data_IF_790889859159
#
_entry.id   IF_790889859159
#
_cell.length_a   1.000
_cell.length_b   1.000
_cell.length_c   1.000
_cell.angle_alpha   90.00
_cell.angle_beta   90.00
_cell.angle_gamma   90.00
#
_symmetry.space_group_name_H-M   'P 1'
#
loop_
_entity.id
_entity.type
_entity.pdbx_description
1 polymer ?
#
# COMPACT_ATOMS: atom_id res chain seq x y z
N UNK A 1 7.10 18.12 15.66
CA UNK A 1 8.93 18.22 14.74
C UNK A 1 9.73 17.94 14.78
N UNK A 2 10.54 17.16 15.37
CA UNK A 2 11.79 16.90 15.20
C UNK A 2 12.19 15.56 14.73
N UNK A 3 12.36 15.60 13.27
CA UNK A 3 12.42 14.75 12.30
C UNK A 3 12.65 14.30 10.84
N UNK A 4 13.74 14.80 10.44
CA UNK A 4 13.61 15.25 8.86
C UNK A 4 12.90 16.06 8.65
N UNK A 5 13.24 17.45 8.31
CA UNK A 5 12.58 18.59 8.32
C UNK A 5 12.00 18.68 6.32
N UNK A 6 11.20 18.33 6.03
CA UNK A 6 9.87 18.27 5.02
C UNK A 6 9.35 16.89 5.01
N UNK A 7 9.92 15.51 5.81
CA UNK A 7 9.32 14.43 5.70
C UNK A 7 8.30 14.33 6.88
N UNK A 8 7.70 13.17 6.42
CA UNK A 8 7.06 12.92 7.64
C UNK A 8 7.71 11.00 8.03
N UNK A 9 7.95 11.30 9.18
CA UNK A 9 8.73 10.11 9.90
C UNK A 9 7.76 9.58 10.73
N UNK A 10 7.69 8.34 10.55
CA UNK A 10 6.90 7.38 11.25
C UNK A 10 7.75 6.00 11.79
N UNK A 11 7.51 6.00 13.20
CA UNK A 11 8.01 4.84 13.72
C UNK A 11 7.32 3.97 14.45
N UNK A 12 7.95 2.84 14.11
CA UNK A 12 7.03 1.64 13.87
C UNK A 12 6.36 1.80 15.93
N UNK A 13 5.44 0.97 15.85
CA UNK A 13 4.78 0.48 17.41
C UNK A 13 3.88 -0.86 16.90
N UNK A 14 3.40 -1.07 15.84
CA UNK A 14 2.81 -2.28 15.38
C UNK A 14 3.73 -3.23 14.44
N UNK A 15 3.71 -4.00 14.03
CA UNK A 15 4.26 -5.01 13.46
C UNK A 15 3.98 -5.15 12.07
N UNK A 16 2.52 -4.58 11.87
CA UNK A 16 1.84 -4.59 10.24
C UNK A 16 0.73 -4.38 10.38
N UNK A 17 0.22 -3.65 8.98
CA UNK A 17 -1.15 -2.82 8.81
C UNK A 17 -2.04 -3.16 9.68
N UNK A 18 -1.80 -4.72 10.22
CA UNK A 18 -2.50 -5.69 10.89
C UNK A 18 -2.86 -5.54 12.24
N UNK A 19 -1.81 -4.79 13.02
CA UNK A 19 -1.38 -4.39 14.47
C UNK A 19 -2.66 -3.64 14.84
N UNK A 20 -2.97 -3.50 15.97
CA UNK A 20 -3.94 -2.65 16.98
C UNK A 20 -3.55 -1.44 17.05
N UNK A 21 -2.26 -1.42 17.00
CA UNK A 21 -1.29 -0.30 17.36
C UNK A 21 -0.26 -0.06 16.72
N UNK A 22 -0.54 -0.58 15.07
CA UNK A 22 0.11 0.00 13.76
C UNK A 22 0.27 1.53 13.44
N UNK A 23 1.51 2.05 13.41
CA UNK A 23 1.72 3.18 12.68
C UNK A 23 1.21 3.67 11.60
N UNK A 24 0.69 4.22 11.44
CA UNK A 24 -0.17 4.57 9.75
C UNK A 24 -1.17 5.84 9.91
N UNK A 25 -0.72 6.68 8.84
CA UNK A 25 -1.24 8.01 8.06
C UNK A 25 -1.66 7.59 6.76
N UNK A 26 -2.73 7.37 7.02
CA UNK A 26 -4.22 7.31 5.39
C UNK A 26 -4.86 8.32 5.20
N UNK A 27 -5.20 8.22 3.99
CA UNK A 27 -6.69 8.83 3.57
C UNK A 27 -8.06 7.59 2.92
N UNK A 28 -9.01 8.33 3.06
CA UNK A 28 -10.12 7.26 2.44
C UNK A 28 -9.92 7.46 0.77
N UNK A 29 -10.02 6.34 0.52
CA UNK A 29 -10.74 6.08 -1.28
C UNK A 29 -11.53 6.91 -1.37
N UNK A 30 -11.36 7.47 -2.67
CA UNK A 30 -12.76 8.52 -2.88
C UNK A 30 -13.15 8.27 -4.26
N UNK A 31 -12.82 7.81 -5.42
CA UNK A 31 -12.36 7.29 -6.42
C UNK A 31 -12.16 5.84 -6.87
N UNK A 32 -13.63 5.47 -7.93
CA UNK A 32 -13.42 4.18 -8.36
C UNK A 32 -12.06 3.73 -8.83
N UNK A 33 -11.18 4.71 -9.35
CA UNK A 33 -9.91 4.28 -10.25
C UNK A 33 -9.23 5.62 -9.31
N UNK A 34 -8.08 5.31 -8.96
CA UNK A 34 -6.98 6.16 -8.84
C UNK A 34 -5.21 5.47 -8.49
N UNK A 35 -4.72 6.72 -8.11
CA UNK A 35 -3.08 6.23 -8.29
C UNK A 35 -2.87 6.89 -7.00
N UNK A 36 -2.08 5.76 -6.54
CA UNK A 36 -1.14 6.49 -5.10
C UNK A 36 0.04 6.08 -5.61
N UNK A 37 1.05 7.24 -5.15
CA UNK A 37 2.63 7.33 -4.72
C UNK A 37 3.14 7.80 -3.78
N UNK A 38 4.22 7.41 -2.86
CA UNK A 38 5.07 7.66 -2.62
C UNK A 38 6.84 7.90 -2.77
N UNK A 39 7.26 8.41 -2.16
CA UNK A 39 8.98 8.16 -1.98
C UNK A 39 9.30 7.39 -0.34
N UNK A 40 9.30 6.49 -0.49
CA UNK A 40 9.94 6.04 0.90
C UNK A 40 11.41 5.77 1.30
N UNK A 41 11.92 6.61 2.70
CA UNK A 41 12.96 6.30 3.09
C UNK A 41 13.28 5.22 3.97
N UNK A 42 13.28 3.89 3.03
CA UNK A 42 13.45 2.38 4.51
C UNK A 42 14.72 2.17 5.23
N UNK A 43 15.75 3.60 4.99
CA UNK A 43 17.10 3.12 5.82
C UNK A 43 17.64 2.28 7.19
N UNK A 44 16.50 2.95 8.33
CA UNK A 44 16.21 2.49 9.52
C UNK A 44 15.28 1.47 9.84
N UNK A 45 14.38 0.74 8.61
CA UNK A 45 13.10 0.58 9.06
C UNK A 45 12.61 -0.87 8.24
N UNK A 46 11.57 -0.78 8.13
CA UNK A 46 10.65 -1.70 7.12
C UNK A 46 8.93 -0.39 7.06
N UNK A 47 8.82 -0.56 5.92
CA UNK A 47 7.31 -0.11 5.70
C UNK A 47 7.51 1.02 4.36
N UNK A 48 5.90 1.34 4.08
CA UNK A 48 5.45 1.68 2.76
C UNK A 48 3.81 1.68 2.34
N UNK A 49 3.59 2.24 1.28
CA UNK A 49 2.08 1.95 1.28
C UNK A 49 1.12 0.88 1.68
N UNK A 50 -0.34 0.99 2.31
CA UNK A 50 -1.02 0.04 2.06
C UNK A 50 -2.26 0.36 1.81
N UNK A 51 -3.20 -0.30 0.95
CA UNK A 51 -4.62 -0.59 1.07
C UNK A 51 -5.12 -0.98 2.17
N UNK A 52 -5.90 -0.76 3.28
CA UNK A 52 -5.92 -1.01 4.34
C UNK A 52 -8.11 -1.15 4.49
N UNK A 53 -8.17 -1.78 4.95
CA UNK A 53 -9.93 -2.04 5.44
C UNK A 53 -10.15 -1.98 6.77
N UNK A 54 -9.58 -3.34 6.93
CA UNK A 54 -9.38 -3.59 8.74
C UNK A 54 -8.17 -4.23 8.95
N UNK A 55 -7.54 -4.41 9.87
CA UNK A 55 -6.86 -5.51 10.56
C UNK A 55 -6.28 -6.65 9.76
N UNK A 56 -7.67 -7.44 9.16
CA UNK A 56 -8.06 -8.68 8.41
C UNK A 56 -7.74 -8.70 7.11
N UNK A 57 -7.84 -7.65 6.78
CA UNK A 57 -7.78 -6.96 5.19
C UNK A 57 -7.20 -6.15 4.85
N UNK A 58 -6.08 -6.22 4.27
CA UNK A 58 -5.25 -5.13 3.93
C UNK A 58 -3.90 -5.83 2.75
N UNK A 59 -3.96 -4.89 1.81
CA UNK A 59 -2.64 -5.27 0.74
C UNK A 59 -2.02 -4.39 1.21
N UNK A 60 -0.37 -4.63 1.24
CA UNK A 60 0.73 -3.58 1.39
C UNK A 60 1.91 -3.53 0.51
N UNK A 61 2.84 -2.82 0.06
CA UNK A 61 4.13 -2.92 -0.64
C UNK A 61 4.81 -2.28 0.77
N UNK A 62 6.12 -2.94 0.82
CA UNK A 62 6.59 -2.82 2.03
C UNK A 62 8.51 -2.20 1.38
N UNK A 63 8.75 -1.56 1.66
CA UNK A 63 10.50 -1.62 1.22
C UNK A 63 11.46 -1.30 2.79
N UNK A 64 12.33 -1.92 2.77
CA UNK A 64 13.21 -2.08 3.96
C UNK A 64 14.27 -3.25 3.86
N UNK A 65 15.51 -3.99 4.61
CA UNK A 65 16.38 -4.49 4.09
C UNK A 65 16.84 -4.85 2.74
N UNK A 66 16.94 -3.63 1.83
CA UNK A 66 17.14 -4.09 0.56
C UNK A 66 16.52 -4.39 -0.51
N UNK A 67 14.95 -4.66 -0.02
CA UNK A 67 13.99 -5.07 -0.87
C UNK A 67 12.77 -4.36 -1.32
N UNK A 68 11.98 -4.75 -1.89
CA UNK A 68 10.64 -4.49 -1.43
C UNK A 68 9.80 -5.66 -1.98
N UNK A 69 9.02 -5.68 -1.09
CA UNK A 69 7.72 -7.11 -0.17
C UNK A 69 6.43 -6.58 -1.08
N UNK A 70 5.38 -7.47 -1.25
CA UNK A 70 4.09 -7.28 -1.67
C UNK A 70 3.39 -8.49 -0.98
N UNK A 71 2.34 -7.62 -0.01
CA UNK A 71 2.10 -8.69 1.33
C UNK A 71 0.03 -8.73 0.94
N UNK A 72 -0.36 -9.27 0.90
CA UNK A 72 -1.54 -9.80 1.14
C UNK A 72 -2.12 -9.96 2.35
N UNK A 73 -3.01 -9.53 3.28
CA UNK A 73 -4.19 -10.31 3.95
C UNK A 73 -5.50 -10.38 3.55
N UNK A 74 -6.15 -11.48 4.16
CA UNK A 74 -7.20 -12.08 3.43
C UNK A 74 -7.57 -12.47 4.60
N UNK A 75 -8.74 -12.06 5.48
CA UNK A 75 -8.97 -12.81 6.66
C UNK A 75 -7.71 -13.66 7.20
N UNK A 76 -7.94 -14.92 7.06
CA UNK A 76 -6.64 -15.61 7.91
C UNK A 76 -5.12 -15.61 7.18
N UNK A 77 -5.52 -15.64 5.78
CA UNK A 77 -4.91 -15.90 4.74
C UNK A 77 -3.50 -14.46 5.19
N UNK A 78 -2.43 -14.66 5.07
CA UNK A 78 -1.45 -13.71 4.82
C UNK A 78 -0.31 -14.37 4.59
N UNK A 79 -0.27 -13.73 2.98
CA UNK A 79 1.05 -13.56 1.93
C UNK A 79 1.93 -12.94 1.66
N UNK A 80 3.66 -13.07 1.16
CA UNK A 80 3.89 -12.41 0.61
C UNK A 80 3.76 -12.79 -1.24
N UNK A 81 3.90 -11.93 -1.80
CA UNK A 81 2.90 -12.70 -2.93
C UNK A 81 4.45 -12.11 -3.99
N UNK A 82 4.78 -11.15 -3.78
CA UNK A 82 6.06 -10.87 -4.56
C UNK A 82 7.81 -10.19 -3.98
N UNK A 83 8.66 -10.48 -4.36
CA UNK A 83 9.92 -10.06 -3.65
C UNK A 83 10.84 -9.28 -4.52
N UNK A 84 11.05 -8.04 -4.35
CA UNK A 84 11.95 -7.18 -5.44
C UNK A 84 13.42 -6.80 -4.99
N UNK A 85 14.74 -7.04 -5.26
CA UNK A 85 15.50 -6.40 -4.65
C UNK A 85 15.94 -5.12 -5.10
N UNK A 86 15.57 -3.52 -4.02
CA UNK A 86 16.27 -2.69 -4.43
C UNK A 86 17.33 -2.27 -3.86
N UNK A 87 17.92 -0.86 -4.68
CA UNK A 87 19.01 -0.49 -4.37
C UNK A 87 19.15 0.50 -3.22
N UNK A 88 20.32 1.03 -2.42
CA UNK A 88 20.14 1.55 -1.24
C UNK A 88 19.72 3.08 -1.18
N UNK A 89 18.62 3.64 -0.48
CA UNK A 89 18.66 4.89 -0.49
C UNK A 89 16.86 4.86 -0.37
N UNK A 90 16.23 5.98 -0.91
CA UNK A 90 15.13 6.27 -1.30
C UNK A 90 14.23 5.14 -2.46
N UNK A 91 13.08 4.46 -2.37
CA UNK A 91 12.29 3.99 -3.50
C UNK A 91 10.76 4.65 -3.97
N UNK A 92 10.37 5.11 -4.89
CA UNK A 92 9.03 5.42 -5.37
C UNK A 92 8.54 3.93 -5.10
N UNK A 93 7.24 4.07 -4.12
CA UNK A 93 5.98 3.20 -4.00
C UNK A 93 5.00 3.44 -4.98
N UNK A 94 4.20 2.46 -5.39
CA UNK A 94 3.02 2.93 -5.97
C UNK A 94 2.01 1.41 -6.30
N UNK A 95 0.39 2.23 -6.15
CA UNK A 95 -0.28 1.82 -5.81
C UNK A 95 -1.44 2.29 -6.66
N UNK A 96 -1.88 1.32 -8.03
CA UNK A 96 -3.16 1.86 -8.68
C UNK A 96 -4.07 0.98 -8.43
N UNK A 97 -5.59 1.70 -8.45
CA UNK A 97 -6.69 1.01 -8.38
C UNK A 97 -7.77 0.89 -9.33
N UNK A 98 -7.93 0.45 -9.96
CA UNK A 98 -8.46 0.28 -11.76
C UNK A 98 -9.88 -0.19 -11.55
N UNK A 99 -10.75 0.18 -11.73
CA UNK A 99 -12.10 -0.08 -11.94
C UNK A 99 -12.13 -0.84 -13.49
N UNK A 100 -13.69 -0.80 -13.45
CA UNK A 100 -13.82 -2.01 -14.61
C UNK A 100 -13.99 -0.95 -15.75
N UNK A 101 -13.69 -1.23 -16.90
CA UNK A 101 -14.21 -0.18 -17.97
C UNK A 101 -15.73 0.17 -18.27
N UNK A 102 -16.34 0.56 -19.22
CA UNK A 102 -17.64 0.80 -18.63
C UNK A 102 -18.20 -0.01 -19.78
N UNK A 103 -19.17 -1.14 -19.33
CA UNK A 103 -19.44 -1.76 -20.40
C UNK A 103 -18.86 -3.30 -20.32
N UNK A 104 -17.98 -3.57 -19.76
CA UNK A 104 -17.11 -4.53 -19.29
C UNK A 104 -17.61 -5.26 -18.34
N UNK A 105 -18.93 -5.80 -17.63
CA UNK A 105 -19.45 -5.80 -16.74
C UNK A 105 -19.83 -7.57 -16.79
N UNK A 106 -19.60 -8.07 -15.97
CA UNK A 106 -19.28 -9.81 -15.77
C UNK A 106 -19.47 -10.21 -14.38
N UNK A 107 -20.82 -11.12 -14.53
CA UNK A 107 -20.77 -11.20 -12.54
C UNK A 107 -19.56 -11.80 -12.09
N UNK A 108 -18.72 -12.51 -12.85
CA UNK A 108 -17.39 -13.50 -11.89
C UNK A 108 -16.23 -12.28 -12.10
N UNK A 109 -16.71 -10.87 -12.68
CA UNK A 109 -15.49 -10.22 -12.44
C UNK A 109 -15.02 -9.08 -11.04
N UNK A 110 -13.76 -9.05 -10.92
CA UNK A 110 -13.47 -8.22 -9.40
C UNK A 110 -14.06 -6.48 -9.94
N UNK A 111 -14.58 -6.40 -8.88
CA UNK A 111 -15.14 -4.44 -8.83
C UNK A 111 -13.81 -3.72 -9.11
N UNK A 112 -12.50 -4.03 -8.95
CA UNK A 112 -12.12 -3.73 -9.08
C UNK A 112 -10.80 -4.34 -8.65
N UNK A 113 -9.05 -3.74 -10.03
CA UNK A 113 -7.54 -4.55 -9.92
C UNK A 113 -7.21 -3.34 -9.08
N UNK A 114 -6.37 -3.75 -8.06
CA UNK A 114 -5.28 -3.69 -7.45
C UNK A 114 -4.01 -4.03 -7.74
N UNK A 115 -3.11 -2.81 -8.53
CA UNK A 115 -1.52 -3.34 -8.97
C UNK A 115 -0.33 -2.40 -7.85
N UNK A 116 0.48 -3.08 -7.15
CA UNK A 116 1.12 -2.40 -6.33
C UNK A 116 2.83 -2.68 -7.13
N UNK A 117 3.31 -2.02 -6.93
CA UNK A 117 4.93 -1.91 -7.76
C UNK A 117 5.70 -0.95 -6.98
N UNK A 118 7.12 -0.71 -7.98
CA UNK A 118 8.21 0.19 -7.54
C UNK A 118 7.94 0.89 -8.89
N UNK A 119 7.92 2.22 -9.10
CA UNK A 119 8.04 3.19 -9.98
C UNK A 119 9.55 3.32 -10.30
N UNK A 120 10.19 3.48 -11.50
CA UNK A 120 11.83 3.67 -11.83
C UNK A 120 12.00 5.42 -11.96
N UNK A 121 13.65 5.08 -11.47
CA UNK A 121 14.07 6.98 -12.04
C UNK A 121 13.04 7.33 -13.26
N UNK A 122 13.31 6.90 -14.32
CA UNK A 122 12.22 6.89 -15.56
C UNK A 122 10.99 7.19 -15.44
N UNK A 123 10.22 7.05 -14.48
CA UNK A 123 8.67 6.75 -14.19
C UNK A 123 8.15 5.86 -14.66
N UNK A 124 8.83 4.91 -15.19
CA UNK A 124 8.25 3.50 -15.57
C UNK A 124 7.80 2.66 -14.23
N UNK A 125 6.55 2.57 -14.61
CA UNK A 125 5.68 1.36 -13.52
C UNK A 125 6.25 -0.46 -13.58
N UNK A 126 7.24 -0.60 -12.19
CA UNK A 126 7.01 -1.96 -12.49
C UNK A 126 5.79 -2.84 -11.72
N UNK A 127 5.23 -3.43 -12.15
CA UNK A 127 4.33 -4.29 -11.35
C UNK A 127 4.71 -5.87 -10.62
N UNK A 128 4.21 -5.52 -9.30
CA UNK A 128 5.27 -6.88 -8.64
C UNK A 128 3.52 -7.80 -8.46
N UNK A 129 2.53 -6.88 -8.42
CA UNK A 129 1.61 -7.78 -7.61
C UNK A 129 0.47 -6.78 -8.60
N UNK A 130 -0.74 -7.68 -8.84
CA UNK A 130 -2.35 -7.92 -9.26
C UNK A 130 -3.12 -8.32 -8.38
N UNK A 131 -4.05 -7.84 -7.47
CA UNK A 131 -4.91 -8.22 -6.73
C UNK A 131 -6.24 -8.09 -7.14
N UNK A 132 -7.18 -8.93 -6.27
CA UNK A 132 -8.91 -8.36 -6.67
C UNK A 132 -9.17 -7.95 -5.72
N UNK A 133 -9.68 -6.72 -5.95
CA UNK A 133 -9.95 -5.39 -5.14
C UNK A 133 -11.15 -6.01 -4.30
N UNK A 134 -12.06 -6.94 -4.50
CA UNK A 134 -13.25 -7.80 -3.36
C UNK A 134 -12.72 -8.21 -2.31
N UNK A 135 -11.67 -8.57 -2.17
CA UNK A 135 -11.36 -8.92 -1.06
C UNK A 135 -11.00 -7.94 0.04
N UNK A 136 -10.65 -6.52 -0.25
CA UNK A 136 -10.64 -5.39 0.69
C UNK A 136 -12.60 -4.71 0.44
N UNK A 137 -13.39 -5.58 0.55
CA UNK A 137 -14.81 -5.11 0.43
C UNK A 137 -15.39 -5.19 1.73
N UNK A 138 -16.40 -4.39 2.29
CA UNK A 138 -17.18 -4.86 3.37
C UNK A 138 -17.99 -6.03 2.56
N UNK A 139 -18.65 -6.55 1.80
CA UNK A 139 -18.99 -7.83 1.81
C UNK A 139 -17.87 -9.05 2.28
N UNK A 140 -16.83 -8.69 2.18
CA UNK A 140 -16.01 -9.80 2.41
C UNK A 140 -15.13 -9.77 3.90
N UNK A 141 -14.79 -8.33 3.93
CA UNK A 141 -14.46 -8.36 5.61
C UNK A 141 -15.82 -7.59 6.82
N UNK A 142 -17.13 -7.69 6.35
CA UNK A 142 -18.03 -7.08 7.53
C UNK A 142 -17.65 -5.54 7.52
N UNK A 143 -17.80 -5.26 8.85
CA UNK A 143 -18.07 -3.72 8.93
C UNK A 143 -18.54 -2.47 8.26
N UNK A 144 -18.74 -1.59 8.33
CA UNK A 144 -19.34 -0.32 7.90
C UNK A 144 -18.36 0.47 7.20
N UNK A 145 -16.89 0.49 6.89
CA UNK A 145 -16.08 1.49 7.01
C UNK A 145 -15.26 0.77 5.49
N UNK A 146 -14.74 2.28 4.78
CA UNK A 146 -14.34 1.34 3.40
C UNK A 146 -13.18 1.85 3.29
N UNK A 147 -12.04 1.71 2.12
CA UNK A 147 -10.87 1.51 2.29
C UNK A 147 -9.98 2.97 2.42
N UNK A 148 -8.75 2.46 3.49
CA UNK A 148 -8.19 3.74 3.73
C UNK A 148 -6.85 3.32 3.46
N UNK A 149 -6.30 4.43 1.89
CA UNK A 149 -5.07 4.28 1.28
C UNK A 149 -3.73 5.10 2.00
N UNK A 150 -2.57 4.54 2.63
CA UNK A 150 -1.67 5.24 3.59
C UNK A 150 0.18 4.78 3.21
N UNK A 151 0.19 5.37 4.17
CA UNK A 151 2.17 5.04 4.60
C UNK A 151 2.17 4.35 6.13
N UNK A 152 2.66 3.69 6.43
CA UNK A 152 3.16 3.10 7.36
C UNK A 152 4.39 2.38 7.86
N UNK A 153 4.78 2.42 9.23
CA UNK A 153 5.92 1.68 9.82
C UNK A 153 5.55 0.58 10.25
N UNK A 154 6.54 -0.90 9.64
CA UNK A 154 6.01 -2.01 10.63
C UNK A 154 7.88 -2.03 11.16
N UNK A 155 8.59 -1.73 10.84
CA UNK A 155 9.81 -2.14 11.84
C UNK A 155 10.38 -0.73 12.10
N UNK A 156 11.16 -0.10 12.95
CA UNK A 156 12.24 0.86 12.92
C UNK A 156 11.20 2.42 12.77
N UNK A 157 11.79 3.49 12.22
CA UNK A 157 11.50 4.06 11.81
C UNK A 157 11.66 4.34 10.01
N UNK A 158 10.61 4.53 9.14
CA UNK A 158 10.29 4.83 7.78
C UNK A 158 10.30 6.17 7.57
N UNK A 159 10.80 7.01 6.89
CA UNK A 159 10.59 8.43 6.40
C UNK A 159 9.92 8.64 5.35
N UNK A 160 8.94 9.29 5.00
CA UNK A 160 8.45 9.49 3.38
C UNK A 160 8.73 11.02 3.20
N UNK A 161 8.85 11.24 1.86
CA UNK A 161 9.38 12.38 1.21
C UNK A 161 7.87 13.25 1.44
N UNK A 162 7.19 12.47 0.10
CA UNK A 162 6.25 12.82 -0.26
C UNK A 162 4.98 12.05 -0.34
N UNK A 163 3.88 12.04 -0.51
CA UNK A 163 2.31 11.20 -0.72
C UNK A 163 1.68 12.23 -2.09
N UNK A 164 0.92 11.30 -3.05
CA UNK A 164 0.66 11.93 -3.95
C UNK A 164 -0.80 10.92 -4.12
N UNK A 165 -2.16 11.36 -4.44
CA UNK A 165 -2.98 10.70 -4.19
C UNK A 165 -3.85 11.12 -5.65
N UNK A 166 -3.94 10.94 -6.79
CA UNK A 166 -4.40 11.25 -8.32
C UNK A 166 -6.15 10.41 -8.74
N UNK A 167 -7.20 11.49 -9.05
CA UNK A 167 -7.90 10.20 -9.21
C UNK A 167 -7.44 9.76 -10.95
N UNK A 168 -8.26 8.65 -11.22
CA UNK A 168 -8.40 8.48 -12.86
C UNK A 168 -9.57 8.35 -13.02
#
# INVERSE_FOLDING_TARGET
MTARRGWLTLRARGASPGAPDVTLVGRRQQHPSCQVRTLVDPTDGHGGLVVRLDGRHHYGIEAGGGEVRVVARIGSVLSTLATCPVGAGPVRLRIEVLAPSPGDWHPAKEPDLLRLGVEGPDGVFEVLAELDGRYLSTEVAGGFTGRVIGRYAARGTVAFDWFDYESR
#
